data_IF_230021814054
#
_entry.id   IF_230021814054
#
_cell.length_a   1.000
_cell.length_b   1.000
_cell.length_c   1.000
_cell.angle_alpha   90.00
_cell.angle_beta   90.00
_cell.angle_gamma   90.00
#
_symmetry.space_group_name_H-M   'P 1'
#
loop_
_entity.id
_entity.type
_entity.pdbx_description
1 polymer ?
#
# COMPACT_ATOMS: atom_id res chain seq x y z
N UNK A 1 13.99 33.30 -52.04
CA UNK A 1 13.07 32.88 -53.02
C UNK A 1 11.17 32.40 -52.94
N UNK A 2 10.57 33.36 -53.39
CA UNK A 2 8.87 33.45 -52.69
C UNK A 2 8.47 32.16 -53.68
N UNK A 3 7.26 31.70 -53.31
CA UNK A 3 6.21 31.41 -53.58
C UNK A 3 5.52 30.85 -52.93
N UNK A 4 3.70 31.44 -52.16
CA UNK A 4 2.42 30.86 -52.63
C UNK A 4 1.40 29.65 -51.74
N UNK A 5 1.15 30.22 -51.03
CA UNK A 5 0.04 30.22 -50.73
C UNK A 5 -1.15 29.91 -51.30
N UNK A 6 -2.51 29.06 -50.72
CA UNK A 6 -3.81 28.96 -52.07
C UNK A 6 -5.05 28.73 -50.63
N UNK A 7 -5.66 29.62 -50.71
CA UNK A 7 -6.97 29.69 -49.74
C UNK A 7 -8.34 29.22 -50.88
N UNK A 8 -8.57 28.33 -50.10
CA UNK A 8 -10.11 27.49 -50.81
C UNK A 8 -11.28 27.88 -50.19
N UNK A 9 -12.08 29.28 -50.58
CA UNK A 9 -13.39 29.62 -50.47
C UNK A 9 -14.66 28.31 -50.62
N UNK A 10 -15.56 28.41 -49.93
CA UNK A 10 -16.61 28.46 -50.57
C UNK A 10 -18.23 28.64 -49.40
N UNK A 11 -18.43 29.98 -50.51
CA UNK A 11 -20.19 30.27 -49.71
C UNK A 11 -21.23 29.24 -49.63
N UNK A 12 -22.40 28.80 -48.74
CA UNK A 12 -23.51 29.34 -49.18
C UNK A 12 -24.15 29.69 -48.02
N UNK A 13 -24.81 31.27 -48.63
CA UNK A 13 -25.84 31.84 -48.48
C UNK A 13 -27.22 30.91 -48.16
N UNK A 14 -28.47 30.24 -47.34
CA UNK A 14 -29.22 30.26 -47.72
C UNK A 14 -30.17 31.07 -46.12
N UNK A 15 -30.77 32.17 -46.62
CA UNK A 15 -32.01 32.70 -45.99
C UNK A 15 -33.46 31.89 -45.36
N UNK A 16 -34.41 32.01 -44.68
CA UNK A 16 -35.11 31.97 -44.16
C UNK A 16 -35.74 32.67 -43.22
N UNK A 17 -37.44 33.42 -43.54
CA UNK A 17 -37.38 34.62 -42.28
C UNK A 17 -38.09 34.32 -41.39
N UNK A 18 -38.32 35.54 -40.53
CA UNK A 18 -39.50 35.73 -39.41
C UNK A 18 -40.30 35.23 -39.44
N UNK A 19 -40.47 34.34 -37.81
CA UNK A 19 -42.47 34.21 -37.96
C UNK A 19 -42.31 34.76 -36.36
N UNK A 20 -43.42 35.90 -35.80
CA UNK A 20 -43.23 36.59 -34.59
C UNK A 20 -44.54 34.98 -33.90
N UNK A 21 -44.34 34.35 -32.35
CA UNK A 21 -45.04 34.26 -31.56
C UNK A 21 -44.79 34.76 -30.33
N UNK A 22 -46.23 35.16 -29.76
CA UNK A 22 -46.04 35.86 -28.75
C UNK A 22 -46.04 35.28 -27.25
N UNK A 23 -45.44 35.74 -26.00
CA UNK A 23 -45.41 35.90 -24.85
C UNK A 23 -46.26 34.26 -24.41
N UNK A 24 -45.57 33.97 -23.51
CA UNK A 24 -46.46 33.09 -22.04
C UNK A 24 -44.93 33.71 -20.90
N UNK A 25 -45.91 33.82 -19.96
CA UNK A 25 -45.63 34.24 -18.56
C UNK A 25 -45.27 32.89 -18.03
N UNK A 26 -44.43 32.22 -17.43
CA UNK A 26 -44.55 31.50 -16.42
C UNK A 26 -43.47 32.04 -15.17
N UNK A 27 -43.78 32.39 -13.98
CA UNK A 27 -43.35 32.26 -12.74
C UNK A 27 -43.30 31.00 -12.56
N UNK A 28 -42.11 30.13 -12.61
CA UNK A 28 -41.55 29.25 -11.33
C UNK A 28 -41.14 30.22 -10.28
N UNK A 29 -41.36 29.77 -9.01
CA UNK A 29 -40.97 29.84 -7.81
C UNK A 29 -39.24 30.00 -7.46
N UNK A 30 -38.19 31.02 -6.93
CA UNK A 30 -37.26 30.44 -6.46
C UNK A 30 -37.44 29.31 -5.47
N UNK A 31 -37.37 28.14 -5.48
CA UNK A 31 -37.58 27.27 -4.36
C UNK A 31 -35.67 27.16 -3.93
N UNK A 32 -34.96 27.75 -3.30
CA UNK A 32 -34.01 28.26 -2.70
C UNK A 32 -34.07 26.99 -1.36
N UNK A 33 -33.53 25.60 -1.79
CA UNK A 33 -33.15 24.84 -0.92
C UNK A 33 -31.89 24.70 -0.43
N UNK A 34 -32.18 25.47 1.07
CA UNK A 34 -30.97 26.02 1.81
C UNK A 34 -30.56 23.89 2.25
N UNK A 35 -29.76 23.83 1.66
CA UNK A 35 -28.53 22.24 2.27
C UNK A 35 -28.18 22.45 3.60
N UNK A 36 -29.01 22.07 4.25
CA UNK A 36 -28.79 21.84 5.71
C UNK A 36 -27.18 21.11 5.61
N UNK A 37 -26.08 21.82 5.74
CA UNK A 37 -24.53 21.56 6.14
C UNK A 37 -24.50 20.90 7.04
N UNK A 38 -25.07 19.92 7.51
CA UNK A 38 -24.67 19.16 8.78
C UNK A 38 -23.82 17.79 8.39
N UNK A 39 -22.92 18.42 7.93
CA UNK A 39 -21.87 17.44 7.73
C UNK A 39 -20.70 17.36 8.74
N UNK A 40 -20.45 16.97 9.73
CA UNK A 40 -18.81 16.82 10.37
C UNK A 40 -17.86 16.39 9.64
N UNK A 41 -17.19 17.14 8.75
CA UNK A 41 -16.10 17.04 7.89
C UNK A 41 -15.19 16.15 8.43
N UNK A 42 -15.36 14.90 8.26
CA UNK A 42 -14.25 14.03 8.94
C UNK A 42 -13.48 13.80 8.12
N UNK A 43 -12.35 14.45 7.47
CA UNK A 43 -11.74 14.10 6.65
C UNK A 43 -11.03 12.74 7.20
N UNK A 44 -11.45 11.75 6.11
CA UNK A 44 -10.80 10.44 5.88
C UNK A 44 -9.37 10.42 5.84
N UNK A 45 -8.64 10.23 7.01
CA UNK A 45 -7.13 9.88 6.44
C UNK A 45 -6.67 8.37 5.78
N UNK A 46 -6.05 8.64 4.49
CA UNK A 46 -5.50 8.06 3.85
C UNK A 46 -4.39 7.63 4.46
N UNK A 47 -4.01 6.16 4.16
CA UNK A 47 -3.27 5.03 4.65
C UNK A 47 -1.99 5.42 4.60
N UNK A 48 -0.89 5.38 5.35
CA UNK A 48 0.71 5.73 5.31
C UNK A 48 1.47 4.96 5.48
N UNK A 49 2.44 4.31 5.05
CA UNK A 49 3.60 4.00 5.57
C UNK A 49 4.74 4.06 5.64
N UNK A 50 5.77 3.64 6.46
CA UNK A 50 6.66 4.14 6.63
C UNK A 50 8.02 2.97 7.22
N UNK A 51 9.22 3.21 7.04
CA UNK A 51 9.97 2.45 7.53
C UNK A 51 10.34 2.64 9.23
N UNK A 52 10.50 1.97 10.09
CA UNK A 52 10.63 2.60 11.66
C UNK A 52 11.52 2.25 12.18
N UNK A 53 12.58 1.14 11.49
CA UNK A 53 14.04 0.22 12.11
C UNK A 53 14.76 -0.74 11.63
N UNK A 54 15.27 -1.15 11.42
CA UNK A 54 16.21 -2.17 11.00
C UNK A 54 17.03 -2.62 12.01
N UNK A 55 17.72 -3.96 12.15
CA UNK A 55 18.56 -4.72 12.95
C UNK A 55 19.16 -5.69 11.79
N UNK A 56 20.39 -6.14 12.69
CA UNK A 56 20.99 -6.88 11.91
C UNK A 56 22.39 -6.93 10.98
N UNK A 57 22.84 -7.11 9.72
CA UNK A 57 23.35 -7.47 9.18
C UNK A 57 24.12 -8.64 9.77
N UNK A 58 23.30 -9.64 9.85
CA UNK A 58 23.32 -11.48 10.42
C UNK A 58 24.68 -12.06 9.55
N UNK A 59 25.71 -11.54 9.60
CA UNK A 59 27.10 -12.30 8.93
C UNK A 59 27.17 -13.37 9.67
N UNK A 60 27.82 -14.36 9.05
CA UNK A 60 28.27 -15.93 9.34
C UNK A 60 28.82 -16.22 10.68
N UNK A 61 28.84 -14.98 11.68
CA UNK A 61 29.05 -15.11 12.94
C UNK A 61 27.73 -15.19 13.86
N UNK A 62 27.53 -16.58 13.92
CA UNK A 62 26.24 -16.63 14.54
C UNK A 62 26.61 -16.44 16.14
N UNK A 63 26.20 -15.60 16.62
CA UNK A 63 25.91 -14.83 18.26
C UNK A 63 24.67 -15.22 18.41
N UNK A 64 24.25 -15.81 19.55
CA UNK A 64 23.47 -16.12 20.22
C UNK A 64 22.37 -15.19 20.72
N UNK A 65 22.03 -13.98 19.49
CA UNK A 65 21.51 -13.22 19.74
C UNK A 65 20.74 -13.70 18.25
N UNK A 66 21.06 -14.35 17.25
CA UNK A 66 20.10 -14.28 16.01
C UNK A 66 19.40 -15.17 15.98
N UNK A 67 18.43 -14.45 15.43
CA UNK A 67 17.21 -14.49 14.39
C UNK A 67 16.79 -16.52 14.71
N UNK A 68 15.51 -16.69 15.57
CA UNK A 68 15.16 -18.32 15.69
C UNK A 68 14.72 -18.71 13.67
N UNK A 69 15.12 -17.72 12.97
CA UNK A 69 14.48 -18.13 11.59
C UNK A 69 15.37 -18.38 10.89
N UNK A 70 15.88 -19.20 10.32
CA UNK A 70 16.77 -19.84 9.09
C UNK A 70 17.13 -18.95 8.45
N UNK A 71 18.31 -18.88 7.93
CA UNK A 71 19.01 -18.41 6.95
C UNK A 71 18.33 -18.32 5.85
N UNK A 72 17.89 -19.76 5.14
CA UNK A 72 17.30 -19.67 4.03
C UNK A 72 15.89 -19.48 3.81
N UNK A 73 14.94 -18.81 4.89
CA UNK A 73 13.78 -18.10 4.87
C UNK A 73 14.06 -16.86 4.63
N UNK A 74 12.80 -16.14 4.12
CA UNK A 74 13.13 -14.86 3.84
C UNK A 74 11.25 -14.59 4.40
N UNK A 75 11.16 -13.95 5.15
CA UNK A 75 9.78 -13.84 5.91
C UNK A 75 9.13 -12.29 6.23
N UNK A 76 8.22 -12.48 5.95
CA UNK A 76 7.18 -11.17 6.82
C UNK A 76 6.73 -11.74 8.20
N UNK A 77 6.84 -10.81 8.95
CA UNK A 77 5.55 -11.29 10.12
C UNK A 77 4.75 -9.81 10.58
N UNK A 78 4.30 -10.03 10.67
CA UNK A 78 2.57 -9.09 10.67
C UNK A 78 1.84 -8.72 12.21
N UNK A 79 1.78 -7.61 12.26
CA UNK A 79 0.31 -7.47 13.60
C UNK A 79 0.14 -6.15 13.35
N UNK A 80 -1.64 -6.65 13.38
CA UNK A 80 -2.35 -6.06 13.06
C UNK A 80 -3.40 -5.32 14.46
N UNK A 81 -3.41 -4.12 14.69
CA UNK A 81 -4.53 -3.93 15.78
C UNK A 81 -5.84 -3.09 14.73
N UNK A 82 -7.03 -3.29 15.11
CA UNK A 82 -7.98 -3.29 14.15
C UNK A 82 -8.18 -1.62 14.25
N UNK A 83 -8.21 -0.82 13.04
CA UNK A 83 -8.84 0.30 13.30
C UNK A 83 -7.13 1.43 13.45
N UNK A 84 -6.00 0.78 13.19
CA UNK A 84 -5.21 1.46 14.00
C UNK A 84 -3.71 1.38 13.13
N UNK A 85 -3.08 0.27 13.63
CA UNK A 85 -1.79 0.39 12.63
C UNK A 85 -1.51 -1.59 12.62
N UNK A 86 -0.73 -1.38 11.27
CA UNK A 86 -0.39 -2.27 10.80
C UNK A 86 0.95 -2.50 11.22
N UNK A 87 2.03 -3.32 12.09
CA UNK A 87 2.97 -3.29 12.09
C UNK A 87 3.69 -4.65 11.12
N UNK A 88 4.63 -4.42 10.20
CA UNK A 88 5.12 -5.76 9.43
C UNK A 88 6.61 -5.60 9.57
N UNK A 89 7.23 -7.08 10.05
CA UNK A 89 8.95 -7.08 10.06
C UNK A 89 8.81 -7.86 8.93
N UNK A 90 10.11 -7.78 8.13
CA UNK A 90 10.47 -8.28 7.37
C UNK A 90 11.97 -8.92 7.91
N UNK A 91 11.78 -10.19 7.68
CA UNK A 91 12.96 -10.95 8.76
C UNK A 91 13.45 -11.52 7.45
N UNK A 92 15.07 -11.47 7.48
CA UNK A 92 16.27 -12.28 6.52
C UNK A 92 15.74 -11.14 4.95
N UNK A 93 15.64 -9.98 4.75
CA UNK A 93 15.67 -9.17 3.78
C UNK A 93 17.46 -8.68 3.42
N UNK A 94 17.47 -9.00 2.16
CA UNK A 94 19.05 -8.91 1.34
C UNK A 94 19.39 -7.05 1.06
N UNK A 95 20.17 -6.70 1.95
CA UNK A 95 20.58 -5.45 1.84
C UNK A 95 22.29 -5.55 0.97
N UNK A 96 22.72 -4.39 1.02
CA UNK A 96 24.36 -3.94 1.39
C UNK A 96 24.96 -4.28 2.75
N UNK A 97 25.88 -4.62 3.04
CA UNK A 97 26.01 -4.92 4.09
C UNK A 97 26.43 -3.16 5.06
N UNK A 98 26.65 -2.81 4.21
CA UNK A 98 26.85 -0.71 4.56
C UNK A 98 25.77 0.28 3.97
N UNK A 99 24.96 -0.16 4.30
CA UNK A 99 23.90 1.25 3.83
C UNK A 99 23.99 2.10 4.57
N UNK A 100 23.86 3.34 4.09
CA UNK A 100 23.83 4.77 4.52
C UNK A 100 21.89 4.50 5.63
N UNK A 101 21.49 4.33 4.18
CA UNK A 101 20.11 4.05 4.94
C UNK A 101 19.47 2.66 4.28
N UNK A 102 18.69 2.50 4.93
CA UNK A 102 17.25 1.23 4.69
C UNK A 102 16.03 1.84 4.20
N UNK A 103 15.32 2.13 2.96
CA UNK A 103 14.22 2.29 2.78
C UNK A 103 13.26 2.07 2.27
N UNK A 104 11.94 2.26 1.80
CA UNK A 104 10.49 1.72 1.56
C UNK A 104 10.05 2.44 1.17
N UNK A 105 9.16 2.55 -0.49
CA UNK A 105 8.21 3.30 -0.67
C UNK A 105 7.12 2.44 -0.35
N UNK A 106 6.29 2.73 0.54
CA UNK A 106 4.90 1.47 0.53
C UNK A 106 3.90 2.84 -0.15
N UNK A 107 3.26 2.20 -0.68
CA UNK A 107 1.78 2.44 -1.58
C UNK A 107 0.64 1.35 -0.81
N UNK A 108 -0.84 2.22 -0.86
CA UNK A 108 -1.64 1.09 -0.25
C UNK A 108 -2.90 1.76 -1.27
N UNK A 109 -3.10 0.73 -2.32
CA UNK A 109 -3.98 1.18 -3.12
C UNK A 109 -4.71 0.17 -3.89
N UNK A 110 -6.18 0.11 -4.16
CA UNK A 110 -7.33 -1.13 -4.42
C UNK A 110 -6.85 -2.62 -3.73
N UNK A 111 -6.75 -2.12 -2.38
CA UNK A 111 -6.62 -3.46 -1.61
C UNK A 111 -5.41 -4.03 -1.89
N UNK A 112 -4.14 -3.80 -2.17
CA UNK A 112 -2.83 -4.06 -2.69
C UNK A 112 -1.94 -2.86 -1.88
N UNK A 113 -1.29 -3.50 -1.19
CA UNK A 113 0.06 -3.15 0.22
C UNK A 113 0.93 -3.37 -0.93
N UNK A 114 1.39 -2.58 -1.49
CA UNK A 114 3.20 -2.34 -2.04
C UNK A 114 4.50 -1.79 -1.28
N UNK A 115 5.21 -2.48 -0.62
CA UNK A 115 6.31 -2.12 0.35
C UNK A 115 7.79 -2.67 -1.25
N UNK A 116 8.40 -1.42 -1.57
CA UNK A 116 9.10 -1.35 -2.43
C UNK A 116 10.63 -0.98 -1.71
N UNK A 117 11.33 -1.67 -1.48
CA UNK A 117 12.64 -1.66 -0.88
C UNK A 117 13.83 -1.00 -1.72
N UNK A 118 14.68 -0.13 -0.95
CA UNK A 118 15.59 0.57 -0.93
C UNK A 118 16.81 0.62 -0.43
N UNK A 119 17.81 1.01 -0.83
CA UNK A 119 19.35 1.20 0.36
C UNK A 119 19.51 2.44 -0.35
N UNK A 120 19.76 3.46 0.57
CA UNK A 120 20.72 4.74 0.00
C UNK A 120 22.37 4.02 0.71
N UNK A 121 23.27 3.94 -0.97
CA UNK A 121 24.33 4.00 -0.53
C UNK A 121 25.42 5.07 -0.92
N UNK A 122 24.96 6.35 -0.37
CA UNK A 122 25.10 7.33 -0.86
C UNK A 122 26.95 7.54 0.12
N UNK A 123 26.82 7.17 1.26
CA UNK A 123 28.10 6.40 2.14
C UNK A 123 29.51 5.51 1.68
N UNK A 124 28.94 5.01 0.76
CA UNK A 124 30.13 4.11 -0.09
C UNK A 124 29.65 2.37 -0.38
N UNK A 125 28.55 1.93 0.43
CA UNK A 125 28.47 0.88 0.85
C UNK A 125 29.65 -0.68 0.93
N UNK A 126 29.62 -1.89 0.86
CA UNK A 126 30.21 -2.59 1.37
C UNK A 126 29.95 -3.62 -0.12
N UNK A 127 31.13 -4.48 -0.59
CA UNK A 127 31.05 -5.39 -1.31
C UNK A 127 30.69 -6.87 -0.95
N UNK A 128 29.19 -6.87 0.25
CA UNK A 128 29.04 -8.26 0.59
C UNK A 128 27.39 -7.60 0.57
N UNK A 129 27.00 -8.57 0.76
CA UNK A 129 25.25 -8.50 1.15
C UNK A 129 25.66 -9.41 2.49
N UNK A 130 23.94 -8.74 3.32
CA UNK A 130 23.73 -9.37 4.50
C UNK A 130 22.07 -9.28 5.25
N UNK A 131 21.97 -10.50 5.66
CA UNK A 131 20.15 -10.25 6.22
C UNK A 131 19.99 -9.48 7.28
N UNK A 132 19.15 -8.66 6.77
CA UNK A 132 18.49 -7.59 7.92
C UNK A 132 16.90 -8.40 8.22
N UNK A 133 16.88 -7.61 9.22
CA UNK A 133 15.36 -7.42 9.71
C UNK A 133 15.03 -6.10 10.05
N UNK A 134 14.27 -5.91 9.23
CA UNK A 134 13.00 -4.82 8.76
C UNK A 134 11.96 -4.13 9.39
N UNK A 135 11.63 -3.41 10.39
CA UNK A 135 10.36 -3.10 11.13
C UNK A 135 9.87 -2.04 9.89
N UNK A 136 8.42 -2.02 9.75
CA UNK A 136 7.43 -1.02 9.16
C UNK A 136 6.41 -0.83 9.27
N UNK A 137 5.44 0.35 9.53
CA UNK A 137 4.49 0.79 10.12
C UNK A 137 3.83 0.84 9.27
N UNK A 138 2.39 1.07 8.70
CA UNK A 138 1.31 1.41 8.40
C UNK A 138 0.19 1.90 9.10
N UNK A 139 -0.60 3.25 9.00
CA UNK A 139 -1.16 3.83 9.98
C UNK A 139 -2.40 4.21 8.48
N UNK A 140 -3.50 4.32 9.51
CA UNK A 140 -4.84 3.89 8.76
C UNK A 140 -5.64 3.22 8.21
N UNK A 141 -5.19 2.34 8.23
CA UNK A 141 -5.31 0.84 7.61
C UNK A 141 -6.38 0.34 7.97
N UNK A 142 -7.74 0.53 7.22
CA UNK A 142 -9.42 -0.34 7.52
C UNK A 142 -8.81 -1.49 7.34
N UNK A 143 -9.69 -2.07 8.51
CA UNK A 143 -9.63 -3.66 8.56
C UNK A 143 -9.91 -4.04 7.07
N UNK A 144 -10.25 -5.17 6.62
CA UNK A 144 -10.27 -6.06 5.23
C UNK A 144 -8.97 -6.91 4.69
N UNK A 145 -9.27 -7.40 3.80
CA UNK A 145 -8.20 -8.46 3.19
C UNK A 145 -7.44 -7.53 2.00
N UNK A 146 -6.50 -7.44 2.58
CA UNK A 146 -4.54 -7.05 1.55
C UNK A 146 -4.45 -8.12 1.04
N UNK A 147 -4.05 -7.82 -0.25
CA UNK A 147 -2.41 -8.68 -0.74
C UNK A 147 -1.43 -7.71 -0.96
N UNK A 148 -0.43 -8.19 0.08
CA UNK A 148 0.71 -7.79 0.45
C UNK A 148 1.72 -7.92 -0.49
N UNK A 149 2.40 -7.20 -1.07
CA UNK A 149 3.85 -7.50 -1.79
C UNK A 149 4.86 -6.78 -1.86
N UNK A 150 5.87 -7.35 -1.25
CA UNK A 150 7.30 -6.40 -1.49
C UNK A 150 8.32 -7.07 -2.50
N UNK A 151 8.43 -6.15 -2.70
CA UNK A 151 9.68 -5.69 -4.18
C UNK A 151 10.63 -5.96 -3.36
N UNK A 152 11.92 -6.96 -3.52
CA UNK A 152 13.07 -7.41 -2.01
C UNK A 152 14.03 -6.53 -3.72
N UNK A 153 14.94 -5.90 -3.11
CA UNK A 153 16.73 -6.05 -3.42
C UNK A 153 17.36 -7.47 -3.51
N UNK A 154 17.68 -7.84 -4.89
CA UNK A 154 19.00 -9.05 -4.78
C UNK A 154 18.07 -10.44 -4.72
N UNK A 155 17.13 -10.48 -4.87
CA UNK A 155 15.91 -11.62 -5.45
C UNK A 155 16.33 -11.99 -7.17
N UNK A 156 16.49 -13.41 -7.39
CA UNK A 156 16.89 -13.55 -8.49
C UNK A 156 15.39 -13.63 -9.82
N UNK A 157 15.54 -13.66 -10.51
CA UNK A 157 14.75 -14.00 -11.44
C UNK A 157 14.58 -15.60 -11.77
N UNK A 158 13.07 -15.68 -11.16
CA UNK A 158 12.57 -17.04 -11.21
C UNK A 158 12.47 -17.40 -9.67
N UNK A 159 13.13 -16.57 -9.11
CA UNK A 159 12.56 -17.18 -7.33
C UNK A 159 10.86 -16.96 -7.18
N UNK A 160 10.60 -17.33 -5.87
CA UNK A 160 9.25 -16.96 -5.76
C UNK A 160 8.85 -15.64 -5.21
N UNK A 161 8.13 -14.91 -4.86
CA UNK A 161 8.63 -13.41 -4.92
C UNK A 161 7.40 -13.84 -3.10
N UNK A 162 8.39 -12.65 -2.58
CA UNK A 162 7.65 -12.24 -1.14
C UNK A 162 6.28 -11.71 -1.38
N UNK A 163 5.03 -12.51 -1.72
CA UNK A 163 3.80 -12.04 -2.26
C UNK A 163 2.71 -13.30 -1.74
N UNK A 164 1.61 -12.27 -0.76
CA UNK A 164 0.67 -13.26 0.04
C UNK A 164 -0.59 -12.48 -0.08
N UNK A 165 -1.70 -12.83 0.51
CA UNK A 165 -3.15 -12.14 1.13
C UNK A 165 -2.98 -12.46 2.32
N UNK A 166 -3.33 -11.19 3.25
CA UNK A 166 -4.11 -11.31 4.83
C UNK A 166 -5.14 -10.10 4.76
N UNK A 167 -5.68 -11.35 6.06
CA UNK A 167 -7.32 -11.19 6.20
C UNK A 167 -7.03 -9.99 7.61
N UNK A 168 -6.99 -8.51 7.47
CA UNK A 168 -6.97 -7.93 8.40
C UNK A 168 -8.44 -7.23 9.33
N UNK A 169 -9.53 -8.30 9.08
CA UNK A 169 -10.86 -8.07 8.95
C UNK A 169 -11.34 -7.57 10.60
N UNK A 170 -12.77 -7.35 11.00
CA UNK A 170 -13.08 -7.00 11.96
C UNK A 170 -13.17 -8.15 12.72
N UNK A 171 -12.88 -8.53 14.58
CA UNK A 171 -12.93 -9.30 14.87
C UNK A 171 -14.01 -10.28 15.07
N UNK A 172 -15.20 -9.75 14.67
CA UNK A 172 -16.50 -10.05 14.31
C UNK A 172 -16.71 -11.34 12.83
N UNK A 173 -15.82 -11.21 12.21
CA UNK A 173 -15.76 -12.59 11.12
C UNK A 173 -15.05 -14.16 12.13
N UNK A 174 -15.19 -14.18 13.59
CA UNK A 174 -14.37 -15.30 14.30
C UNK A 174 -16.16 -16.17 14.52
N UNK A 175 -16.55 -16.75 13.05
CA UNK A 175 -18.21 -17.67 13.52
C UNK A 175 -17.79 -18.82 14.28
N UNK A 176 -17.64 -18.37 16.13
CA UNK A 176 -17.99 -19.92 16.82
C UNK A 176 -19.48 -19.91 16.54
N UNK A 177 -19.53 -21.65 16.00
CA UNK A 177 -21.01 -22.01 15.27
C UNK A 177 -21.13 -22.54 16.97
N UNK A 178 -21.81 -21.90 17.89
CA UNK A 178 -23.20 -22.65 18.25
C UNK A 178 -23.61 -22.05 20.09
N UNK A 179 -24.85 -21.03 19.92
CA UNK A 179 -25.76 -21.26 20.82
C UNK A 179 -25.30 -20.26 22.43
N UNK A 180 -26.30 -19.71 22.57
CA UNK A 180 -26.45 -19.01 23.69
C UNK A 180 -25.87 -17.49 23.83
N UNK A 181 -27.06 -16.64 24.18
CA UNK A 181 -27.18 -14.83 24.44
C UNK A 181 -25.74 -15.24 25.74
N UNK A 182 -24.74 -14.23 25.09
CA UNK A 182 -23.79 -13.84 26.63
C UNK A 182 -23.34 -12.95 25.17
N UNK A 183 -23.82 -11.28 25.32
CA UNK A 183 -22.91 -9.66 25.36
C UNK A 183 -21.67 -9.60 25.89
N UNK A 184 -20.85 -10.79 25.13
CA UNK A 184 -19.21 -10.41 25.67
C UNK A 184 -18.87 -9.60 24.63
N UNK A 185 -18.54 -8.37 25.02
CA UNK A 185 -17.68 -7.14 24.18
C UNK A 185 -16.38 -7.89 23.76
N UNK A 186 -16.64 -8.83 23.05
CA UNK A 186 -15.28 -9.51 22.25
C UNK A 186 -14.36 -7.79 21.75
N UNK A 187 -13.47 -7.68 22.54
CA UNK A 187 -12.35 -6.77 22.29
C UNK A 187 -11.47 -7.23 20.99
N UNK A 188 -11.44 -6.05 19.81
CA UNK A 188 -10.94 -6.42 18.58
C UNK A 188 -9.18 -6.96 19.26
N UNK A 189 -9.14 -8.07 18.77
CA UNK A 189 -8.21 -9.02 19.19
C UNK A 189 -6.91 -8.06 18.03
N UNK A 190 -5.84 -8.34 18.59
CA UNK A 190 -4.41 -8.39 17.53
C UNK A 190 -4.84 -9.20 16.81
N UNK A 191 -4.27 -8.91 15.40
CA UNK A 191 -4.32 -9.93 14.28
C UNK A 191 -2.84 -10.34 13.96
N UNK A 192 -2.22 -11.41 13.83
CA UNK A 192 -0.52 -12.04 14.05
C UNK A 192 -0.73 -13.16 13.10
N UNK A 193 0.30 -13.01 11.94
CA UNK A 193 0.79 -13.95 11.36
C UNK A 193 1.84 -14.02 10.80
N UNK A 194 2.32 -14.46 10.07
CA UNK A 194 3.51 -15.17 9.27
C UNK A 194 3.42 -15.47 7.97
N UNK A 195 4.27 -15.20 6.59
CA UNK A 195 4.51 -15.72 5.87
C UNK A 195 5.96 -16.05 5.40
N UNK A 196 7.05 -16.79 4.62
CA UNK A 196 7.80 -17.21 4.39
C UNK A 196 7.72 -17.91 2.88
N UNK A 197 8.94 -17.18 2.20
CA UNK A 197 9.38 -18.26 1.05
C UNK A 197 10.90 -18.39 1.44
N UNK A 198 11.20 -19.58 0.78
CA UNK A 198 12.50 -20.31 1.03
C UNK A 198 13.45 -19.53 -0.50
N UNK A 199 15.12 -19.30 0.03
CA UNK A 199 16.18 -18.60 -0.82
C UNK A 199 17.17 -19.69 -0.33
N UNK A 200 17.54 -20.17 -1.57
CA UNK A 200 18.78 -21.10 -1.32
C UNK A 200 19.99 -20.70 -2.29
N UNK A 201 19.86 -19.32 -2.51
CA UNK A 201 21.47 -18.76 -2.60
C UNK A 201 21.56 -17.00 -2.19
N UNK A 202 23.41 -17.13 -1.95
CA UNK A 202 23.61 -16.13 -1.37
C UNK A 202 22.93 -14.73 -1.63
N UNK A 203 22.29 -13.84 -0.41
CA UNK A 203 23.05 -13.97 1.21
C UNK A 203 22.16 -15.10 1.85
N UNK A 204 20.93 -15.50 1.14
CA UNK A 204 20.39 -16.64 1.90
C UNK A 204 20.64 -18.00 1.80
N UNK A 205 20.63 -19.32 2.57
CA UNK A 205 20.64 -19.98 2.49
C UNK A 205 22.01 -20.90 1.89
N UNK A 206 22.76 -20.22 2.77
CA UNK A 206 24.17 -20.89 2.85
C UNK A 206 24.37 -22.37 4.01
#
# INVERSE_FOLDING_TARGET
MDIKGNIYRNNRLISVPHLLIPILLIFFFNGCSEERATGTNIEELNPTGMVIGHTGCKSHLLTADDSLTPSNLDCIEYEYTPGSVLLLKHINAAFNCCPTEVLADITIENGTITVVEREDLSGGGCACLCLFDVDYRIENLSPGEYRLVVVELYVYEGDEKLEFTIDLGSPENSTSREGKHEFISKSAASQVGSYCVERDHYPWGQ
#
